data_IF_245113538915
#
_entry.id   IF_245113538915
#
_cell.length_a   1.000
_cell.length_b   1.000
_cell.length_c   1.000
_cell.angle_alpha   90.00
_cell.angle_beta   90.00
_cell.angle_gamma   90.00
#
_symmetry.space_group_name_H-M   'P 1'
#
loop_
_entity.id
_entity.type
_entity.pdbx_description
1 polymer ?
#
# COMPACT_ATOMS: atom_id res chain seq x y z
N UNK A 1 -22.99 -9.71 -13.24
CA UNK A 1 -23.48 -8.80 -11.62
C UNK A 1 -22.93 -9.54 -10.75
N UNK A 2 -22.40 -8.57 -9.78
CA UNK A 2 -21.80 -8.57 -8.31
C UNK A 2 -22.75 -8.78 -7.91
N UNK A 3 -22.98 -9.58 -7.12
CA UNK A 3 -23.99 -10.14 -6.14
C UNK A 3 -24.08 -9.91 -4.68
N UNK A 4 -24.72 -8.37 -4.19
CA UNK A 4 -24.27 -8.33 -3.17
C UNK A 4 -25.33 -9.18 -1.97
N UNK A 5 -24.53 -9.38 -0.76
CA UNK A 5 -25.31 -10.30 -0.06
C UNK A 5 -25.26 -9.81 1.34
N UNK A 6 -26.13 -9.63 1.91
CA UNK A 6 -25.73 -9.47 3.74
C UNK A 6 -25.31 -10.60 4.10
N UNK A 7 -23.78 -10.41 5.32
CA UNK A 7 -23.27 -11.25 5.70
C UNK A 7 -23.08 -11.20 7.30
N UNK A 8 -23.06 -11.80 7.86
CA UNK A 8 -22.68 -11.66 9.46
C UNK A 8 -21.07 -11.41 9.86
N UNK A 9 -21.19 -10.61 10.29
CA UNK A 9 -19.74 -9.44 10.74
C UNK A 9 -19.02 -11.13 10.98
N UNK A 10 -19.78 -11.98 11.94
CA UNK A 10 -18.83 -13.09 12.73
C UNK A 10 -18.20 -13.81 11.46
N UNK A 11 -18.66 -13.75 10.74
CA UNK A 11 -18.23 -14.55 9.46
C UNK A 11 -17.44 -13.97 8.41
N UNK A 12 -17.16 -13.00 8.70
CA UNK A 12 -16.00 -12.08 8.40
C UNK A 12 -14.47 -11.75 9.05
N UNK A 13 -13.91 -12.17 8.11
CA UNK A 13 -12.05 -11.95 9.52
C UNK A 13 -11.41 -11.12 8.26
N UNK A 14 -10.72 -10.23 8.78
CA UNK A 14 -9.58 -9.39 7.93
C UNK A 14 -8.37 -10.36 6.96
N UNK A 15 -7.73 -10.08 6.45
CA UNK A 15 -6.61 -10.33 5.86
C UNK A 15 -5.16 -10.32 6.54
N UNK A 16 -4.77 -12.11 6.60
CA UNK A 16 -3.80 -12.43 7.44
C UNK A 16 -3.01 -11.20 6.75
N UNK A 17 -2.52 -10.94 5.84
CA UNK A 17 -1.37 -10.42 5.11
C UNK A 17 -1.45 -9.04 4.68
N UNK A 18 -1.89 -7.98 5.53
CA UNK A 18 -2.41 -6.99 5.70
C UNK A 18 -1.67 -5.88 6.54
N UNK A 19 -0.70 -4.79 6.16
CA UNK A 19 0.56 -4.42 6.40
C UNK A 19 -0.20 -2.95 7.28
N UNK A 20 -1.25 -3.01 7.24
CA UNK A 20 -1.54 -1.91 7.64
C UNK A 20 -2.49 -1.79 8.98
N UNK A 21 -2.04 -1.66 10.08
CA UNK A 21 -2.92 -2.24 11.63
C UNK A 21 -2.89 -0.73 12.66
N UNK A 22 -2.15 0.48 11.89
CA UNK A 22 -2.77 1.98 12.75
C UNK A 22 -3.83 2.61 11.81
N UNK A 23 -4.86 2.30 12.25
CA UNK A 23 -5.75 3.08 11.77
C UNK A 23 -5.92 4.35 12.76
N UNK A 24 -5.91 5.91 12.76
CA UNK A 24 -6.86 6.63 13.51
C UNK A 24 -8.08 6.26 13.92
N UNK A 25 -7.75 6.47 15.16
CA UNK A 25 -9.59 6.50 15.94
C UNK A 25 -10.05 7.29 15.46
N UNK A 26 -10.29 8.34 15.68
CA UNK A 26 -11.39 9.48 15.30
C UNK A 26 -11.85 9.51 14.00
N UNK A 27 -10.95 9.00 12.99
CA UNK A 27 -11.21 8.91 11.62
C UNK A 27 -12.17 7.84 11.29
N UNK A 28 -12.06 6.72 12.21
CA UNK A 28 -12.76 5.61 12.30
C UNK A 28 -14.01 5.81 12.88
N UNK A 29 -14.16 6.52 13.85
CA UNK A 29 -15.15 7.12 15.20
C UNK A 29 -16.13 7.98 14.11
N UNK A 30 -15.77 8.70 13.71
CA UNK A 30 -16.61 9.05 12.19
C UNK A 30 -17.12 8.75 11.02
N UNK A 31 -16.37 7.68 10.39
CA UNK A 31 -16.77 6.70 9.70
C UNK A 31 -18.01 5.68 10.01
N UNK A 32 -17.72 5.30 11.52
CA UNK A 32 -19.16 4.47 12.25
C UNK A 32 -20.53 5.69 12.24
N UNK A 33 -20.23 6.93 13.16
CA UNK A 33 -21.29 7.38 12.84
C UNK A 33 -22.24 7.86 11.39
N UNK A 34 -21.26 8.21 10.89
CA UNK A 34 -21.77 8.35 9.12
C UNK A 34 -22.36 6.80 8.98
N UNK A 35 -21.79 5.55 9.30
CA UNK A 35 -22.81 4.50 9.34
C UNK A 35 -24.09 4.32 9.71
N UNK A 36 -24.01 4.64 11.10
CA UNK A 36 -25.12 5.08 11.68
C UNK A 36 -26.39 5.43 11.10
N UNK A 37 -26.04 6.65 10.67
CA UNK A 37 -26.78 7.52 9.88
C UNK A 37 -27.40 7.60 8.73
N UNK A 38 -26.07 7.09 7.61
CA UNK A 38 -26.60 6.71 6.50
C UNK A 38 -26.54 5.03 5.75
N UNK A 39 -26.18 4.66 6.76
CA UNK A 39 -26.45 2.96 6.40
C UNK A 39 -24.45 2.92 5.77
N UNK A 40 -24.21 1.65 5.29
CA UNK A 40 -23.26 0.93 4.75
C UNK A 40 -23.21 1.19 2.82
N UNK A 41 -22.85 2.44 2.48
CA UNK A 41 -23.33 2.69 1.06
C UNK A 41 -22.64 1.74 -0.29
N UNK A 42 -21.32 1.87 0.31
CA UNK A 42 -20.30 0.65 -0.12
C UNK A 42 -20.40 -0.39 0.22
N UNK A 43 -20.49 -1.49 -0.57
CA UNK A 43 -20.31 -2.86 0.32
C UNK A 43 -19.18 -3.16 0.33
N UNK A 44 -18.71 -3.93 1.45
CA UNK A 44 -17.16 -4.65 1.67
C UNK A 44 -16.99 -6.09 0.72
N UNK A 45 -15.85 -5.85 0.09
CA UNK A 45 -15.45 -7.10 -1.12
C UNK A 45 -14.92 -8.11 -0.08
N UNK A 46 -15.84 -9.20 -0.32
CA UNK A 46 -15.09 -10.03 0.45
C UNK A 46 -14.63 -11.49 -0.68
N UNK A 47 -14.12 -12.22 -0.13
CA UNK A 47 -14.10 -13.90 -0.76
C UNK A 47 -14.10 -15.01 0.64
N UNK A 48 -15.05 -15.80 -0.22
CA UNK A 48 -15.21 -17.22 0.58
C UNK A 48 -14.14 -18.11 0.64
N UNK A 49 -13.81 -18.42 2.09
CA UNK A 49 -12.51 -19.44 2.25
C UNK A 49 -12.79 -20.53 3.24
N UNK A 50 -11.81 -21.16 4.01
CA UNK A 50 -12.37 -22.66 4.90
C UNK A 50 -13.17 -21.84 6.37
N UNK A 51 -13.01 -20.70 6.67
CA UNK A 51 -13.10 -19.68 8.01
C UNK A 51 -14.23 -18.72 7.80
N UNK A 52 -14.51 -19.10 6.33
CA UNK A 52 -15.79 -18.22 6.57
C UNK A 52 -15.60 -17.07 4.79
N UNK A 53 -15.32 -16.03 5.29
CA UNK A 53 -15.20 -15.21 4.25
C UNK A 53 -13.92 -13.79 4.60
N UNK A 54 -13.06 -13.80 3.95
CA UNK A 54 -11.93 -13.19 4.46
C UNK A 54 -12.01 -11.69 2.99
N UNK A 55 -11.88 -10.56 3.77
CA UNK A 55 -11.84 -9.22 3.11
C UNK A 55 -10.76 -8.63 2.08
N UNK A 56 -11.09 -8.71 0.76
CA UNK A 56 -10.17 -8.22 -0.04
C UNK A 56 -9.80 -6.72 -0.03
N UNK A 57 -10.61 -5.88 0.50
CA UNK A 57 -11.47 -4.39 0.30
C UNK A 57 -12.48 -3.99 1.35
N UNK A 58 -11.90 -2.80 2.27
CA UNK A 58 -13.10 -2.23 2.67
C UNK A 58 -12.77 -2.48 4.51
N UNK A 59 -11.84 -2.92 4.87
CA UNK A 59 -11.51 -3.11 6.11
C UNK A 59 -11.65 -2.28 7.05
N UNK A 60 -11.17 -0.60 6.76
CA UNK A 60 -11.83 0.21 7.88
C UNK A 60 -13.83 0.53 7.64
N UNK A 61 -14.08 0.04 6.52
CA UNK A 61 -15.91 -0.16 6.74
C UNK A 61 -16.31 -1.25 7.43
N UNK A 62 -15.76 -2.72 6.94
CA UNK A 62 -15.72 -3.60 8.31
C UNK A 62 -15.36 -2.73 9.55
N UNK A 63 -14.44 -2.49 10.14
CA UNK A 63 -14.05 -1.95 11.15
C UNK A 63 -15.20 -0.69 12.27
N UNK A 64 -15.34 -0.07 11.20
CA UNK A 64 -16.48 1.07 11.61
C UNK A 64 -18.48 0.11 11.85
N UNK A 65 -18.14 -0.21 10.54
CA UNK A 65 -19.44 -1.61 10.80
C UNK A 65 -19.49 -2.21 12.29
N UNK A 66 -18.38 -2.80 12.58
CA UNK A 66 -18.82 -3.44 13.91
C UNK A 66 -18.66 -1.87 15.32
N UNK A 67 -18.06 -1.24 15.24
CA UNK A 67 -18.52 -0.05 15.77
C UNK A 67 -19.92 0.67 15.98
N UNK A 68 -20.16 0.65 14.88
CA UNK A 68 -21.62 0.96 14.69
C UNK A 68 -22.83 0.34 15.29
N UNK A 69 -22.12 -1.09 15.39
CA UNK A 69 -23.19 -2.32 16.24
C UNK A 69 -23.97 -2.83 15.23
N UNK A 70 -23.35 -3.17 13.44
CA UNK A 70 -24.17 -4.04 12.76
C UNK A 70 -23.69 -5.54 12.93
N UNK A 71 -24.63 -6.23 13.10
CA UNK A 71 -24.59 -7.98 13.32
C UNK A 71 -24.48 -8.62 11.61
N UNK A 72 -24.90 -7.67 10.96
CA UNK A 72 -24.48 -8.04 9.20
C UNK A 72 -24.41 -6.76 8.08
N UNK A 73 -23.88 -7.31 7.77
CA UNK A 73 -22.99 -5.97 6.55
C UNK A 73 -23.29 -6.41 5.20
N UNK A 74 -23.69 -5.77 4.05
CA UNK A 74 -23.49 -5.80 2.74
C UNK A 74 -22.30 -6.07 2.07
N UNK A 75 -21.92 -7.00 1.48
CA UNK A 75 -20.53 -7.39 1.04
C UNK A 75 -21.07 -7.96 -0.74
N UNK A 76 -20.17 -7.84 -1.48
CA UNK A 76 -19.86 -7.97 -2.50
C UNK A 76 -18.87 -9.55 -2.53
N UNK A 77 -19.27 -10.62 -2.83
CA UNK A 77 -18.77 -11.92 -2.68
C UNK A 77 -17.70 -11.82 -4.20
N UNK A 78 -16.59 -11.89 -4.20
CA UNK A 78 -16.19 -12.53 -5.23
C UNK A 78 -16.01 -13.71 -5.31
N UNK A 79 -16.13 -14.57 -6.63
CA UNK A 79 -15.78 -16.05 -6.99
C UNK A 79 -14.43 -16.04 -6.89
N UNK A 80 -14.26 -17.41 -7.09
CA UNK A 80 -12.46 -17.90 -7.46
C UNK A 80 -12.36 -17.13 -8.93
N UNK A 81 -13.16 -17.42 -9.65
CA UNK A 81 -12.74 -16.99 -11.38
C UNK A 81 -12.65 -15.47 -11.31
N UNK A 82 -13.70 -14.84 -10.95
CA UNK A 82 -13.44 -13.49 -11.06
C UNK A 82 -12.50 -13.11 -10.46
N UNK A 83 -11.62 -13.24 -9.01
CA UNK A 83 -10.65 -12.90 -8.75
C UNK A 83 -9.38 -13.47 -9.59
N UNK A 84 -9.55 -14.65 -10.22
CA UNK A 84 -8.75 -15.07 -11.12
C UNK A 84 -8.39 -14.03 -12.45
N UNK A 85 -9.44 -13.92 -12.97
CA UNK A 85 -9.72 -12.45 -14.05
C UNK A 85 -9.33 -11.37 -13.75
N UNK A 86 -9.81 -10.72 -12.24
CA UNK A 86 -8.73 -9.48 -12.13
C UNK A 86 -7.42 -9.89 -11.88
N UNK A 87 -7.02 -10.63 -11.18
CA UNK A 87 -5.66 -11.07 -10.92
C UNK A 87 -4.40 -11.05 -12.69
N UNK A 88 -5.04 -11.87 -13.27
CA UNK A 88 -4.88 -11.69 -14.69
C UNK A 88 -4.88 -10.29 -15.18
N UNK A 89 -5.63 -9.38 -14.95
CA UNK A 89 -5.93 -8.29 -15.94
C UNK A 89 -4.91 -7.40 -15.34
N UNK A 90 -4.45 -7.18 -13.47
CA UNK A 90 -3.38 -6.54 -13.36
C UNK A 90 -1.95 -6.94 -13.63
N UNK A 91 -1.88 -8.31 -13.59
CA UNK A 91 -0.94 -9.14 -13.68
C UNK A 91 -0.29 -8.13 -15.35
N UNK A 92 -1.11 -8.57 -16.42
CA UNK A 92 -1.23 -7.60 -17.75
C UNK A 92 -1.10 -6.09 -17.30
N UNK A 93 -1.52 -5.58 -16.93
CA UNK A 93 -1.05 -3.78 -17.06
C UNK A 93 -0.05 -4.03 -15.93
N UNK A 94 0.44 -4.26 -15.39
CA UNK A 94 2.14 -4.40 -14.92
C UNK A 94 3.09 -4.68 -16.17
N UNK A 95 2.92 -5.27 -17.12
CA UNK A 95 3.75 -5.94 -18.34
C UNK A 95 3.34 -4.67 -19.09
N UNK A 96 2.45 -4.19 -19.12
CA UNK A 96 2.70 -2.59 -20.15
C UNK A 96 3.89 -1.82 -20.08
N UNK A 97 4.32 -1.33 -20.98
CA UNK A 97 5.76 -0.49 -21.25
C UNK A 97 4.92 0.78 -20.74
N UNK A 98 5.71 1.75 -19.73
CA UNK A 98 5.50 3.14 -19.52
C UNK A 98 5.20 2.92 -17.90
N UNK A 99 4.81 2.20 -17.04
CA UNK A 99 4.29 2.49 -15.39
C UNK A 99 5.33 3.23 -15.07
N UNK A 100 4.96 3.99 -14.38
CA UNK A 100 6.34 4.54 -13.36
C UNK A 100 6.39 3.83 -12.02
N UNK A 101 7.57 3.29 -11.62
CA UNK A 101 7.74 3.06 -10.08
C UNK A 101 6.93 3.27 -9.23
N UNK A 102 6.25 3.88 -9.28
CA UNK A 102 5.29 4.41 -8.03
C UNK A 102 3.89 3.40 -8.46
N UNK A 103 3.56 3.47 -9.78
CA UNK A 103 2.44 2.63 -10.22
C UNK A 103 2.65 1.37 -10.41
N UNK A 104 3.88 0.85 -10.46
CA UNK A 104 3.76 -0.11 -10.47
C UNK A 104 4.19 -0.92 -8.62
N UNK A 105 4.53 -0.01 -8.08
CA UNK A 105 4.58 -0.49 -6.84
C UNK A 105 3.20 -0.35 -6.09
N UNK A 106 2.51 0.28 -6.43
CA UNK A 106 1.10 0.30 -6.28
C UNK A 106 0.20 -0.86 -6.61
N UNK A 107 0.92 -1.30 -7.82
CA UNK A 107 0.13 -2.49 -8.69
C UNK A 107 0.32 -4.13 -7.67
N UNK A 108 1.58 -3.98 -7.60
CA UNK A 108 2.50 -5.11 -6.45
C UNK A 108 1.38 -5.02 -5.67
N UNK A 109 1.59 -3.91 -4.31
CA UNK A 109 0.73 -4.28 -3.07
C UNK A 109 -0.86 -4.35 -3.72
N UNK A 110 -1.54 -3.70 -4.52
CA UNK A 110 -3.24 -4.30 -4.76
C UNK A 110 -3.10 -5.59 -5.60
N UNK A 111 -2.40 -6.57 -5.89
CA UNK A 111 -2.06 -7.39 -6.55
C UNK A 111 -2.36 -8.31 -4.55
N UNK A 112 -0.86 -7.96 -4.09
CA UNK A 112 -0.77 -8.90 -2.85
C UNK A 112 -1.96 -8.75 -1.61
N UNK A 113 -2.81 -7.55 -2.14
CA UNK A 113 -3.93 -7.46 -1.38
C UNK A 113 -5.17 -8.70 -1.38
N UNK A 114 -5.14 -8.02 -2.92
CA UNK A 114 -6.31 -9.32 -3.28
C UNK A 114 -6.43 -11.02 -3.57
N UNK A 115 -5.15 -11.10 -3.56
CA UNK A 115 -4.52 -12.58 -4.14
C UNK A 115 -4.32 -12.87 -2.60
N UNK A 116 -3.97 -12.68 -1.46
CA UNK A 116 -3.28 -13.24 -0.46
C UNK A 116 -2.10 -13.61 -0.53
N UNK A 117 -1.20 -12.90 -1.76
CA UNK A 117 0.22 -13.35 -2.00
C UNK A 117 1.39 -12.61 -1.42
N UNK A 118 2.20 -13.71 -1.07
CA UNK A 118 3.68 -12.83 -0.31
C UNK A 118 4.06 -11.97 -1.51
N UNK A 119 5.20 -11.41 -0.63
CA UNK A 119 6.54 -10.45 -1.88
C UNK A 119 7.18 -11.71 -3.13
N UNK A 120 7.45 -12.85 -2.66
CA UNK A 120 8.28 -14.07 -3.03
C UNK A 120 7.12 -14.39 -4.24
N UNK A 121 5.86 -15.10 -3.86
CA UNK A 121 4.96 -15.25 -4.73
C UNK A 121 4.49 -14.37 -5.70
N UNK A 122 4.35 -13.09 -5.93
CA UNK A 122 4.29 -12.00 -6.50
C UNK A 122 6.05 -11.88 -7.54
N UNK A 123 6.37 -12.05 -6.93
CA UNK A 123 7.87 -11.87 -7.73
C UNK A 123 7.97 -12.87 -8.78
N UNK A 124 8.07 -14.19 -8.79
CA UNK A 124 7.96 -15.82 -9.41
C UNK A 124 6.56 -15.11 -10.41
N UNK A 125 5.18 -14.70 -10.40
CA UNK A 125 4.70 -14.27 -11.45
C UNK A 125 4.75 -13.52 -11.94
N UNK A 126 5.38 -12.18 -11.70
CA UNK A 126 5.92 -11.46 -12.45
C UNK A 126 6.75 -11.70 -13.51
N UNK A 127 7.71 -12.72 -13.43
CA UNK A 127 9.19 -12.55 -13.39
C UNK A 127 10.03 -12.13 -13.39
N UNK A 128 10.13 -11.91 -11.86
CA UNK A 128 10.83 -10.52 -11.07
C UNK A 128 12.05 -11.31 -10.11
N UNK A 129 12.67 -10.51 -9.69
CA UNK A 129 13.59 -11.33 -8.19
C UNK A 129 12.35 -10.60 -6.76
N UNK A 130 12.49 -10.94 -5.70
CA UNK A 130 12.18 -10.91 -4.53
C UNK A 130 12.30 -9.45 -4.17
N UNK A 131 13.84 -9.30 -4.49
CA UNK A 131 13.70 -8.31 -4.29
C UNK A 131 14.14 -7.28 -5.12
N UNK A 132 13.55 -6.87 -5.98
CA UNK A 132 12.99 -5.84 -7.01
C UNK A 132 11.48 -5.77 -6.88
N UNK A 133 10.74 -6.73 -6.06
CA UNK A 133 9.11 -5.94 -6.07
C UNK A 133 9.33 -5.84 -4.37
N UNK A 134 10.10 -6.11 -3.61
CA UNK A 134 10.88 -5.34 -2.28
C UNK A 134 11.06 -4.00 -2.55
N UNK A 135 12.04 -3.95 -3.15
CA UNK A 135 12.76 -2.08 -3.42
C UNK A 135 11.25 -1.43 -3.91
N UNK A 136 10.62 -2.12 -5.12
CA UNK A 136 9.30 -1.53 -5.50
C UNK A 136 8.36 -0.96 -4.45
N UNK A 137 7.97 -1.86 -3.48
CA UNK A 137 6.89 -1.86 -2.51
C UNK A 137 6.94 -0.31 -1.58
N UNK A 138 8.48 -0.66 -1.22
CA UNK A 138 9.08 0.56 -0.31
C UNK A 138 9.29 2.04 -0.50
N UNK A 139 9.36 2.25 -1.98
CA UNK A 139 9.21 3.72 -2.35
C UNK A 139 7.87 3.87 -1.63
N UNK A 140 6.47 3.38 -1.51
CA UNK A 140 5.20 3.86 -0.84
C UNK A 140 5.31 4.49 0.34
N UNK A 141 6.23 3.66 1.44
CA UNK A 141 7.19 4.24 2.33
C UNK A 141 7.35 5.87 2.61
N UNK A 142 7.38 6.39 1.09
CA UNK A 142 8.05 7.92 1.37
C UNK A 142 6.94 8.76 1.13
N UNK A 143 7.32 9.46 1.85
CA UNK A 143 6.22 11.05 1.55
C UNK A 143 5.75 11.03 0.39
N UNK A 144 4.32 11.54 0.13
CA UNK A 144 4.14 11.63 -0.67
C UNK A 144 4.25 12.12 -2.31
N UNK A 145 4.64 13.71 -1.53
CA UNK A 145 5.60 14.61 -2.62
C UNK A 145 6.74 13.89 -2.95
N UNK A 146 7.33 12.87 -2.32
CA UNK A 146 8.55 12.64 -2.95
C UNK A 146 8.34 11.30 -3.80
N UNK A 147 7.05 10.72 -3.83
CA UNK A 147 6.29 9.30 -5.13
C UNK A 147 6.19 10.65 -5.95
N UNK A 148 5.55 11.31 -6.05
CA UNK A 148 4.68 12.17 -6.97
C UNK A 148 6.32 12.75 -8.17
N UNK A 149 7.19 13.19 -7.01
CA UNK A 149 8.40 13.24 -8.12
C UNK A 149 8.94 12.31 -8.39
N UNK A 150 8.64 11.04 -7.79
CA UNK A 150 9.41 9.80 -8.81
C UNK A 150 8.22 9.57 -10.03
N UNK A 151 6.79 9.45 -9.59
CA UNK A 151 6.17 8.97 -10.75
C UNK A 151 6.38 10.58 -12.16
N UNK A 152 5.98 11.85 -11.64
CA UNK A 152 7.04 12.19 -13.13
C UNK A 152 7.67 12.68 -13.61
N UNK A 153 9.01 11.93 -12.78
CA UNK A 153 10.43 11.54 -13.35
C UNK A 153 10.76 12.52 -12.88
N UNK A 154 10.93 13.53 -12.44
CA UNK A 154 11.73 14.48 -11.65
C UNK A 154 12.98 14.08 -10.79
N UNK A 155 13.15 13.17 -10.23
CA UNK A 155 13.76 12.50 -9.98
C UNK A 155 13.66 10.65 -10.56
N UNK A 156 14.74 10.07 -9.84
CA UNK A 156 14.71 8.52 -10.37
C UNK A 156 14.51 7.55 -9.03
N UNK A 157 13.83 6.71 -9.46
CA UNK A 157 13.63 5.81 -8.39
C UNK A 157 15.15 5.28 -7.66
N UNK A 158 16.36 5.43 -8.55
CA UNK A 158 17.10 5.44 -7.30
C UNK A 158 17.78 6.32 -6.62
N UNK A 159 17.32 7.64 -6.89
CA UNK A 159 17.31 8.66 -5.52
C UNK A 159 16.32 8.34 -4.55
N UNK A 160 15.23 8.01 -4.94
CA UNK A 160 14.06 7.83 -4.18
C UNK A 160 14.23 7.16 -2.88
N UNK A 161 15.33 5.87 -3.64
CA UNK A 161 15.42 4.19 -3.04
C UNK A 161 16.52 4.95 -2.07
N UNK A 162 17.50 5.57 -2.38
CA UNK A 162 18.47 6.22 -1.47
C UNK A 162 17.95 7.22 -0.49
N UNK A 163 16.90 7.55 -0.42
CA UNK A 163 15.84 8.56 0.42
C UNK A 163 15.35 7.86 1.56
N UNK A 164 15.06 6.23 1.10
CA UNK A 164 14.82 5.42 2.16
C UNK A 164 15.82 5.19 3.07
N UNK A 165 16.88 5.40 3.14
CA UNK A 165 17.91 5.07 4.06
C UNK A 165 18.08 6.47 4.92
N UNK A 166 17.27 7.38 4.52
CA UNK A 166 17.33 8.63 5.94
C UNK A 166 15.95 8.59 6.57
N UNK A 167 16.03 9.21 8.15
CA UNK A 167 15.24 9.36 8.91
C UNK A 167 13.97 9.94 8.27
N UNK A 168 12.62 9.31 8.57
CA UNK A 168 11.52 9.93 8.16
C UNK A 168 11.34 11.91 7.80
N UNK A 169 11.60 12.07 9.16
CA UNK A 169 11.65 13.20 9.55
C UNK A 169 12.62 14.36 8.68
N UNK A 170 13.54 13.82 8.07
CA UNK A 170 14.51 14.24 7.22
C UNK A 170 14.46 14.25 5.83
N UNK A 171 13.86 13.36 5.40
CA UNK A 171 14.25 12.75 4.01
C UNK A 171 13.25 13.89 3.01
N UNK A 172 12.29 14.40 3.78
CA UNK A 172 11.97 15.91 2.57
C UNK A 172 13.10 16.94 2.58
N UNK A 173 13.79 17.33 3.62
CA UNK A 173 15.31 18.52 3.55
C UNK A 173 16.34 17.44 2.54
N UNK A 174 16.50 16.24 2.82
CA UNK A 174 17.33 15.74 1.53
C UNK A 174 17.05 15.79 -0.01
N UNK A 175 15.19 15.77 -0.21
CA UNK A 175 14.62 16.07 -1.30
C UNK A 175 14.96 17.35 -1.79
N UNK A 176 14.88 18.06 -1.24
CA UNK A 176 14.68 19.63 -1.68
C UNK A 176 16.14 19.79 -2.03
N UNK A 177 17.14 19.58 -1.42
CA UNK A 177 18.27 19.47 -2.06
C UNK A 177 18.91 18.95 -3.28
N UNK A 178 18.02 17.42 -3.47
CA UNK A 178 18.54 16.73 -4.85
C UNK A 178 17.73 17.95 -5.60
N UNK A 179 16.76 17.95 -5.88
CA UNK A 179 15.84 19.23 -6.73
C UNK A 179 16.70 20.47 -6.71
N UNK A 180 17.25 21.18 -5.76
CA UNK A 180 17.80 22.43 -6.17
C UNK A 180 19.15 22.24 -6.80
N UNK A 181 20.02 21.58 -6.12
CA UNK A 181 20.91 21.17 -7.02
C UNK A 181 20.95 20.52 -8.10
N UNK A 182 20.33 19.78 -8.46
CA UNK A 182 20.39 19.05 -9.71
C UNK A 182 21.11 17.82 -9.39
N UNK A 183 21.44 17.31 -7.93
CA UNK A 183 22.16 15.96 -7.98
C UNK A 183 21.85 14.95 -8.11
N UNK A 184 22.95 14.51 -8.84
CA UNK A 184 22.77 12.64 -9.27
C UNK A 184 22.82 11.96 -8.70
N UNK A 185 22.71 10.83 -8.77
CA UNK A 185 22.16 9.19 -8.05
C UNK A 185 23.75 9.32 -6.78
N UNK A 186 25.06 9.27 -7.25
CA UNK A 186 26.25 9.53 -6.66
C UNK A 186 26.21 10.16 -5.21
N UNK A 187 26.03 11.39 -6.21
CA UNK A 187 26.18 12.66 -5.22
C UNK A 187 24.66 13.11 -4.25
N UNK A 188 23.84 12.05 -4.41
CA UNK A 188 22.90 12.32 -3.60
C UNK A 188 23.41 10.81 -2.26
N UNK A 189 23.81 9.80 -2.92
CA UNK A 189 24.19 9.23 -1.82
C UNK A 189 25.63 9.34 -0.78
N UNK A 190 26.08 10.44 -1.52
CA UNK A 190 27.40 11.06 -1.13
C UNK A 190 26.87 11.75 -0.01
N UNK A 191 25.72 12.53 -0.10
CA UNK A 191 25.40 13.71 0.83
C UNK A 191 24.73 13.07 1.77
N UNK A 192 23.75 11.88 1.59
CA UNK A 192 23.02 11.03 2.87
C UNK A 192 24.28 10.26 4.00
N UNK A 193 25.61 10.33 3.30
CA UNK A 193 26.54 9.42 4.19
C UNK A 193 27.31 10.28 4.81
N UNK A 194 27.67 11.59 4.20
CA UNK A 194 27.79 12.86 4.84
C UNK A 194 26.75 12.85 6.55
N UNK A 195 25.74 12.88 6.09
CA UNK A 195 24.81 13.37 6.74
C UNK A 195 24.33 11.90 8.11
N UNK A 196 24.80 10.75 7.62
CA UNK A 196 25.08 9.79 8.49
C UNK A 196 26.38 9.73 9.83
N UNK A 197 27.65 10.13 9.19
CA UNK A 197 28.40 10.43 9.62
C UNK A 197 29.10 11.63 10.60
N UNK A 198 27.90 12.82 10.31
CA UNK A 198 27.78 13.82 11.21
C UNK A 198 26.86 13.68 12.51
N UNK A 199 26.49 12.61 12.18
CA UNK A 199 25.53 12.43 13.43
C UNK A 199 26.10 11.25 14.38
N UNK A 200 27.21 9.99 14.09
CA UNK A 200 27.55 9.28 14.87
C UNK A 200 28.92 10.07 15.80
N UNK A 201 29.36 11.69 14.94
CA UNK A 201 30.50 12.16 15.77
C UNK A 201 30.09 12.41 17.16
N UNK A 202 29.83 12.60 18.50
CA UNK A 202 29.66 13.39 19.29
C UNK A 202 30.16 14.60 19.57
N UNK A 203 29.36 16.16 19.45
CA UNK A 203 29.72 17.14 19.94
C UNK A 203 30.57 17.02 20.89
N UNK A 204 32.16 17.29 20.72
CA UNK A 204 33.07 17.80 21.85
C UNK A 204 32.53 18.69 22.50
N UNK A 205 33.05 18.49 23.97
CA UNK A 205 32.35 18.83 25.04
C UNK A 205 33.62 19.65 25.49
#
# INVERSE_FOLDING_TARGET
>A
MREVREISIEQIHPNRHQPRTEFNQDALMELAQSIRENGLIQPITVRPDEEGYEIIAGERRYKACILAGYSEVPCNVMSADEQRLAELALVENIQRENLTAIEEAKAYVQIMRSSGMTQEELALRVGKSQSTVANKVRLLNLPQEIQEAVASRQITERHARALLSVVPGQQKGVYDQIVRRGLNVRQTEQLIETMKEKKEKPEPR
#
